data_IF_760359663351
#
_entry.id   IF_760359663351
#
_cell.length_a   1.000
_cell.length_b   1.000
_cell.length_c   1.000
_cell.angle_alpha   90.00
_cell.angle_beta   90.00
_cell.angle_gamma   90.00
#
_symmetry.space_group_name_H-M   'P 1'
#
loop_
_entity.id
_entity.type
_entity.pdbx_description
1 polymer ?
#
# COMPACT_ATOMS: atom_id res chain seq x y z
N UNK A 1 -16.60 -0.58 -14.47
CA UNK A 1 -15.76 -0.76 -13.31
C UNK A 1 -14.50 -1.52 -13.68
N UNK A 2 -14.86 -2.83 -13.86
CA UNK A 2 -13.92 -3.74 -13.95
C UNK A 2 -13.33 -3.40 -15.24
N UNK A 3 -13.76 -3.48 -16.31
CA UNK A 3 -12.74 -2.97 -17.34
C UNK A 3 -11.76 -1.56 -17.45
N UNK A 4 -11.84 -0.51 -16.71
CA UNK A 4 -11.63 0.65 -15.94
C UNK A 4 -10.51 -0.03 -15.35
N UNK A 5 -10.87 -0.60 -14.57
CA UNK A 5 -9.94 -1.34 -13.24
C UNK A 5 -8.58 -1.82 -14.10
N UNK A 6 -8.76 -3.01 -15.09
CA UNK A 6 -8.32 -3.75 -15.99
C UNK A 6 -7.63 -2.73 -16.88
N UNK A 7 -7.74 -1.61 -17.29
CA UNK A 7 -7.00 -0.99 -17.95
C UNK A 7 -6.15 0.41 -17.12
N UNK A 8 -6.38 0.56 -16.08
CA UNK A 8 -5.15 1.54 -15.37
C UNK A 8 -4.07 0.61 -14.64
N UNK A 9 -4.76 -0.88 -14.17
CA UNK A 9 -3.94 -1.67 -13.81
C UNK A 9 -2.65 -1.70 -15.02
N UNK A 10 -3.16 -1.89 -16.58
CA UNK A 10 -2.11 -1.72 -17.42
C UNK A 10 -1.17 -0.48 -17.63
N UNK A 11 -1.47 0.10 -17.31
CA UNK A 11 -0.66 1.67 -17.33
C UNK A 11 0.09 1.75 -16.07
N UNK A 12 -0.14 1.12 -15.40
CA UNK A 12 -0.08 1.23 -13.93
C UNK A 12 -0.27 2.17 -12.69
N UNK A 13 -1.42 2.89 -13.39
CA UNK A 13 -2.33 3.16 -12.48
C UNK A 13 -3.07 2.30 -11.12
N UNK A 14 -2.20 1.88 -10.69
CA UNK A 14 -2.60 1.01 -9.56
C UNK A 14 -3.71 1.49 -8.33
N UNK A 15 -3.52 2.50 -8.11
CA UNK A 15 -4.22 3.67 -6.78
C UNK A 15 -5.55 3.36 -7.70
N UNK A 16 -5.87 3.67 -8.53
CA UNK A 16 -6.99 3.85 -9.56
C UNK A 16 -7.79 2.35 -9.81
N UNK A 17 -6.86 2.12 -10.23
CA UNK A 17 -7.14 0.80 -10.47
C UNK A 17 -7.64 -0.12 -8.90
N UNK A 18 -7.24 -0.32 -8.16
CA UNK A 18 -7.49 -0.50 -6.66
C UNK A 18 -9.48 0.30 -6.64
N UNK A 19 -9.40 1.63 -6.49
CA UNK A 19 -10.63 1.90 -6.71
C UNK A 19 -12.04 1.76 -7.38
N UNK A 20 -11.35 1.57 -8.80
CA UNK A 20 -12.70 0.93 -10.04
C UNK A 20 -13.07 -0.53 -9.67
N UNK A 21 -12.04 -1.30 -9.13
CA UNK A 21 -12.31 -2.95 -8.81
C UNK A 21 -13.08 -2.62 -7.50
N UNK A 22 -12.70 -2.35 -6.65
CA UNK A 22 -13.65 -1.93 -5.33
C UNK A 22 -14.78 -1.10 -5.42
N UNK A 23 -15.23 -0.51 -6.70
CA UNK A 23 -16.05 -0.03 -7.34
C UNK A 23 -17.16 -1.35 -7.93
N UNK A 24 -16.24 -1.92 -8.44
CA UNK A 24 -17.05 -3.27 -9.21
C UNK A 24 -17.75 -4.33 -8.16
N UNK A 25 -16.55 -4.59 -7.12
CA UNK A 25 -16.71 -5.22 -6.01
C UNK A 25 -18.00 -4.66 -5.07
N UNK A 26 -18.43 -3.71 -4.85
CA UNK A 26 -19.77 -2.48 -4.80
C UNK A 26 -21.09 -3.28 -5.22
N UNK A 27 -20.56 -3.78 -6.91
CA UNK A 27 -22.16 -3.32 -8.03
C UNK A 27 -22.28 -4.93 -7.98
N UNK A 28 -21.24 -5.82 -8.16
CA UNK A 28 -21.38 -7.21 -7.66
C UNK A 28 -19.88 -8.13 -7.24
N UNK A 29 -20.72 -8.18 -6.17
CA UNK A 29 -19.80 -8.89 -4.68
C UNK A 29 -19.33 -10.66 -5.11
N UNK A 30 -19.80 -10.81 -5.59
CA UNK A 30 -19.85 -12.43 -6.66
C UNK A 30 -18.67 -12.23 -7.80
N UNK A 31 -17.84 -11.14 -8.55
CA UNK A 31 -17.12 -10.58 -9.40
C UNK A 31 -15.83 -11.11 -9.19
N UNK A 32 -15.93 -12.94 -9.87
CA UNK A 32 -14.60 -13.45 -9.62
C UNK A 32 -13.15 -12.69 -9.98
N UNK A 33 -13.53 -12.15 -11.64
CA UNK A 33 -12.72 -11.67 -12.12
C UNK A 33 -12.17 -10.78 -11.84
N UNK A 34 -13.17 -9.23 -11.18
CA UNK A 34 -12.74 -8.20 -10.08
C UNK A 34 -12.14 -8.84 -8.92
N UNK A 35 -12.01 -9.88 -8.05
CA UNK A 35 -11.67 -10.42 -7.30
C UNK A 35 -9.58 -10.62 -7.59
N UNK A 36 -9.98 -11.44 -8.33
CA UNK A 36 -8.97 -12.21 -9.24
C UNK A 36 -7.61 -10.67 -9.37
N UNK A 37 -8.53 -9.81 -10.09
CA UNK A 37 -7.45 -8.86 -10.54
C UNK A 37 -7.07 -7.88 -9.16
N UNK A 38 -8.00 -7.60 -8.49
CA UNK A 38 -7.74 -6.96 -7.10
C UNK A 38 -6.59 -7.40 -6.20
N UNK A 39 -7.00 -8.73 -6.11
CA UNK A 39 -6.03 -9.33 -5.63
C UNK A 39 -3.94 -9.33 -6.10
N UNK A 40 -4.00 -9.10 -7.63
CA UNK A 40 -2.87 -9.22 -8.41
C UNK A 40 -2.07 -7.85 -8.06
N UNK A 41 -3.12 -6.85 -8.10
CA UNK A 41 -2.98 -5.36 -8.16
C UNK A 41 -2.53 -5.07 -6.41
N UNK A 42 -2.81 -5.61 -5.59
CA UNK A 42 -2.45 -5.69 -4.38
C UNK A 42 -0.91 -6.24 -3.86
N UNK A 43 -0.77 -7.08 -4.88
CA UNK A 43 0.43 -8.05 -4.75
C UNK A 43 2.05 -7.36 -5.62
N UNK A 44 1.40 -6.79 -6.51
CA UNK A 44 2.00 -5.70 -7.12
C UNK A 44 2.21 -4.43 -6.41
N UNK A 45 1.72 -3.67 -5.25
CA UNK A 45 1.83 -2.78 -4.40
C UNK A 45 2.15 -3.15 -3.13
N UNK A 46 2.96 -4.28 -2.96
CA UNK A 46 3.59 -5.19 -2.16
C UNK A 46 2.68 -5.43 -0.75
N UNK A 47 1.32 -5.48 -0.89
CA UNK A 47 -0.07 -5.96 -0.18
C UNK A 47 -0.27 -7.24 0.05
N UNK A 48 0.71 -8.11 0.23
CA UNK A 48 0.54 -9.46 -0.02
C UNK A 48 -1.05 -10.24 0.66
N UNK A 49 -1.10 -9.90 1.97
CA UNK A 49 -2.37 -10.09 2.75
C UNK A 49 -3.60 -9.66 2.53
N UNK A 50 -3.48 -8.66 1.79
CA UNK A 50 -4.91 -7.82 1.10
C UNK A 50 -4.98 -9.03 -0.23
N UNK A 51 -3.91 -9.50 -0.87
CA UNK A 51 -4.17 -9.69 -2.09
C UNK A 51 -4.27 -11.14 -2.01
N UNK A 52 -4.18 -11.72 -0.54
CA UNK A 52 -4.44 -13.73 -0.27
C UNK A 52 -6.14 -13.18 -0.08
N UNK A 53 -6.41 -12.21 0.62
CA UNK A 53 -7.88 -12.20 1.02
C UNK A 53 -8.42 -12.11 0.27
N UNK A 54 -8.42 -11.54 -1.08
CA UNK A 54 -9.31 -11.24 -2.35
C UNK A 54 -9.27 -12.51 -2.36
N UNK A 55 -7.47 -13.06 -3.12
CA UNK A 55 -8.08 -14.77 -3.69
C UNK A 55 -8.64 -15.91 -2.75
N UNK A 56 -8.01 -15.93 -1.24
CA UNK A 56 -9.30 -16.62 -0.80
C UNK A 56 -10.52 -16.38 -1.11
N UNK A 57 -11.16 -15.14 -0.43
CA UNK A 57 -12.58 -15.10 -1.16
C UNK A 57 -13.37 -15.40 -2.29
N UNK A 58 -11.97 -15.21 -3.66
CA UNK A 58 -12.57 -15.40 -4.97
C UNK A 58 -12.99 -17.23 -4.98
N UNK A 59 -11.75 -18.03 -4.11
CA UNK A 59 -11.90 -19.51 -4.40
C UNK A 59 -12.84 -20.02 -3.44
N UNK A 60 -13.36 -19.38 -2.72
CA UNK A 60 -14.06 -19.39 -1.58
C UNK A 60 -15.83 -19.45 -2.38
N UNK A 61 -16.14 -18.54 -3.32
CA UNK A 61 -16.63 -18.27 -4.28
C UNK A 61 -16.44 -18.99 -5.40
N UNK A 62 -15.65 -19.52 -6.18
CA UNK A 62 -15.67 -20.38 -7.34
C UNK A 62 -14.05 -21.31 -6.87
N UNK A 63 -14.50 -22.57 -6.41
CA UNK A 63 -13.20 -23.39 -5.98
C UNK A 63 -12.91 -24.02 -7.00
N UNK A 64 -13.80 -24.34 -8.58
CA UNK A 64 -12.83 -24.98 -9.54
C UNK A 64 -12.80 -23.67 -10.73
N UNK A 65 -11.76 -24.13 -11.67
CA UNK A 65 -11.80 -23.40 -12.72
C UNK A 65 -11.44 -21.83 -12.16
N UNK A 66 -10.38 -21.73 -11.25
CA UNK A 66 -9.98 -20.30 -10.94
C UNK A 66 -8.92 -19.92 -10.83
N UNK A 67 -8.25 -18.76 -11.35
CA UNK A 67 -6.79 -18.56 -11.10
C UNK A 67 -6.85 -18.16 -9.50
N UNK A 68 -7.18 -17.83 -8.84
CA UNK A 68 -7.45 -17.39 -7.69
C UNK A 68 -6.46 -18.78 -7.07
N UNK A 69 -6.85 -19.50 -7.55
CA UNK A 69 -5.68 -20.96 -6.36
C UNK A 69 -4.66 -21.45 -7.46
N UNK A 70 -4.48 -21.02 -8.41
CA UNK A 70 -2.82 -20.90 -9.31
C UNK A 70 -2.40 -20.00 -8.65
N UNK A 71 -2.54 -18.78 -8.23
CA UNK A 71 -1.76 -17.78 -7.15
C UNK A 71 -1.48 -18.23 -6.03
N UNK A 72 -2.23 -18.60 -5.30
CA UNK A 72 -2.21 -19.05 -3.75
C UNK A 72 -1.31 -20.22 -3.71
N UNK A 73 -1.53 -21.31 -4.88
CA UNK A 73 -0.43 -22.55 -5.06
C UNK A 73 0.72 -22.00 -5.33
N UNK A 74 1.25 -20.76 -6.28
CA UNK A 74 2.08 -20.28 -6.51
C UNK A 74 2.97 -19.65 -5.28
N UNK A 75 2.33 -19.27 -4.79
CA UNK A 75 2.78 -18.53 -3.06
C UNK A 75 3.21 -19.73 -2.26
N UNK A 76 2.09 -20.86 -2.05
CA UNK A 76 2.65 -21.48 -0.86
C UNK A 76 3.59 -22.75 -1.65
N UNK A 77 3.55 -22.94 -2.33
CA UNK A 77 4.89 -24.11 -3.37
C UNK A 77 6.31 -23.81 -2.72
N UNK A 78 6.58 -22.01 -2.66
CA UNK A 78 7.55 -21.57 -2.35
C UNK A 78 8.02 -21.38 -0.55
N UNK A 79 7.91 -22.31 -0.06
CA UNK A 79 8.00 -21.83 1.20
C UNK A 79 9.20 -20.64 1.93
N UNK A 80 10.12 -20.73 1.42
CA UNK A 80 10.91 -20.05 1.53
C UNK A 80 10.44 -18.27 1.38
N UNK A 81 9.43 -18.05 0.60
CA UNK A 81 9.13 -16.86 -0.30
C UNK A 81 8.01 -16.46 0.65
N UNK A 82 6.73 -17.64 1.23
CA UNK A 82 6.12 -17.47 2.42
C UNK A 82 6.87 -16.51 3.78
N UNK A 83 7.81 -17.55 4.24
CA UNK A 83 9.02 -16.91 5.40
C UNK A 83 9.02 -15.65 5.29
N UNK A 84 9.54 -14.83 3.38
CA UNK A 84 10.05 -13.77 4.04
C UNK A 84 9.14 -13.03 3.67
N UNK A 85 7.96 -12.95 3.17
CA UNK A 85 6.72 -12.27 3.04
C UNK A 85 6.29 -11.99 4.72
N UNK A 86 6.18 -13.24 5.40
CA UNK A 86 5.86 -12.80 6.90
C UNK A 86 7.06 -11.71 8.04
N UNK A 87 8.90 -12.64 7.66
CA UNK A 87 9.42 -11.60 7.86
C UNK A 87 9.51 -10.45 7.68
N UNK A 88 8.70 -10.18 6.43
CA UNK A 88 8.74 -8.63 6.09
C UNK A 88 7.91 -7.68 6.74
N UNK A 89 6.69 -8.20 6.82
CA UNK A 89 5.25 -7.57 7.51
C UNK A 89 5.87 -7.31 8.67
N UNK A 90 6.36 -7.98 9.75
CA UNK A 90 6.97 -8.71 11.53
C UNK A 90 8.31 -7.60 11.23
N UNK A 91 9.12 -7.04 10.30
CA UNK A 91 9.93 -6.18 10.22
C UNK A 91 9.56 -4.76 10.09
N UNK A 92 8.52 -4.57 8.97
CA UNK A 92 8.07 -3.39 8.72
C UNK A 92 6.84 -2.44 9.98
N UNK A 93 6.39 -3.64 10.35
CA UNK A 93 5.72 -3.60 11.90
C UNK A 93 6.37 -3.17 13.29
N UNK A 94 7.73 -3.71 13.25
CA UNK A 94 8.91 -3.26 14.00
C UNK A 94 9.16 -1.71 14.29
N UNK A 95 9.32 -1.21 12.58
CA UNK A 95 9.81 -0.45 12.12
C UNK A 95 8.88 0.80 12.38
N UNK A 96 8.26 0.74 11.97
CA UNK A 96 6.49 1.74 13.03
C UNK A 96 6.31 1.66 14.57
N UNK A 97 6.98 0.54 15.26
CA UNK A 97 7.16 0.67 16.62
C UNK A 97 8.26 1.72 16.92
N UNK A 98 9.71 1.39 16.35
CA UNK A 98 10.93 2.15 16.43
C UNK A 98 10.29 3.38 15.99
N UNK A 99 9.61 3.98 15.31
CA UNK A 99 9.25 4.95 14.50
C UNK A 99 8.29 5.97 15.95
N UNK A 100 7.50 5.14 16.28
CA UNK A 100 6.46 5.60 17.56
C UNK A 100 7.77 5.63 18.56
N UNK A 101 8.46 5.46 19.43
CA UNK A 101 9.57 5.40 19.89
C UNK A 101 10.64 6.11 20.13
N UNK A 102 10.30 7.10 18.71
CA UNK A 102 10.89 8.23 18.81
C UNK A 102 12.75 7.47 18.16
N UNK A 103 12.67 6.01 17.59
CA UNK A 103 13.99 5.40 17.54
C UNK A 103 14.36 5.39 15.83
N UNK A 104 14.08 6.62 15.13
CA UNK A 104 13.64 6.74 13.82
C UNK A 104 14.73 5.91 13.04
N UNK A 105 16.22 6.64 13.09
CA UNK A 105 17.54 5.98 12.73
C UNK A 105 17.41 4.42 12.55
N UNK A 106 16.79 3.59 13.70
CA UNK A 106 17.02 2.20 13.65
C UNK A 106 15.84 2.01 12.37
N UNK A 107 14.27 2.58 12.38
CA UNK A 107 13.61 2.28 11.81
C UNK A 107 13.55 2.33 10.43
N UNK A 108 14.61 3.48 10.19
CA UNK A 108 15.47 3.81 8.42
C UNK A 108 16.44 2.78 8.07
N UNK A 109 17.14 2.19 9.09
CA UNK A 109 18.13 0.95 8.45
C UNK A 109 17.17 -0.18 8.21
N UNK A 110 16.19 -0.08 9.19
CA UNK A 110 15.04 -2.32 8.60
C UNK A 110 14.83 -1.49 7.86
N UNK A 111 13.89 -0.38 7.48
CA UNK A 111 12.98 -0.28 6.64
C UNK A 111 13.67 -0.06 5.52
N UNK A 112 15.19 0.26 4.76
CA UNK A 112 16.16 -0.39 3.65
C UNK A 112 16.29 -1.74 3.76
N UNK A 113 16.63 -2.32 4.77
CA UNK A 113 16.89 -3.93 4.52
C UNK A 113 15.83 -4.48 3.91
N UNK A 114 14.31 -4.05 4.44
CA UNK A 114 12.86 -4.69 4.18
C UNK A 114 13.01 -4.79 2.50
N UNK A 115 13.18 -2.59 2.09
CA UNK A 115 13.01 -2.64 0.47
C UNK A 115 14.00 -3.29 -0.68
N UNK A 116 15.26 -3.43 -0.01
CA UNK A 116 16.08 -4.39 -0.45
C UNK A 116 15.28 -5.94 -1.08
N UNK A 117 14.76 -6.36 -0.20
CA UNK A 117 13.97 -7.68 -0.03
C UNK A 117 12.91 -7.81 -0.83
N UNK A 118 12.13 -6.72 -0.99
CA UNK A 118 10.72 -6.25 -1.23
C UNK A 118 10.63 -5.05 -1.46
N UNK A 119 11.12 -4.99 -2.52
CA UNK A 119 11.13 -3.63 -3.93
C UNK A 119 9.78 -2.81 -4.33
N UNK A 120 8.78 -3.72 -4.07
CA UNK A 120 7.23 -3.53 -4.33
C UNK A 120 6.42 -2.83 -3.13
N UNK A 121 7.36 -2.93 -2.21
CA UNK A 121 6.46 -1.99 -0.75
C UNK A 121 6.19 -1.15 -0.66
N UNK A 122 5.08 -0.49 -1.14
CA UNK A 122 5.26 0.93 -1.33
C UNK A 122 5.01 1.62 0.12
N UNK A 123 4.38 0.73 0.99
CA UNK A 123 3.94 1.38 2.56
C UNK A 123 5.43 1.53 3.32
N UNK A 124 6.51 0.83 2.94
CA UNK A 124 8.04 1.08 3.30
C UNK A 124 8.60 1.80 2.80
N UNK A 125 8.47 2.33 1.33
CA UNK A 125 9.23 3.54 0.91
C UNK A 125 8.33 4.87 1.34
N UNK A 126 6.99 5.01 1.81
CA UNK A 126 6.36 6.39 2.37
C UNK A 126 7.01 6.77 3.88
N UNK A 127 7.08 5.29 4.50
CA UNK A 127 7.62 5.62 5.83
C UNK A 127 9.32 6.13 5.91
N UNK A 128 9.78 5.04 5.29
CA UNK A 128 11.38 5.53 5.09
C UNK A 128 11.18 7.30 4.10
N UNK A 129 10.61 7.36 3.19
CA UNK A 129 10.29 9.00 2.98
C UNK A 129 9.91 9.91 3.78
N UNK A 130 9.06 9.46 4.81
CA UNK A 130 8.70 10.73 6.10
C UNK A 130 9.93 10.52 6.87
N UNK A 131 10.76 9.70 7.37
CA UNK A 131 11.52 9.61 8.03
C UNK A 131 12.47 10.27 7.60
N UNK A 132 12.89 10.17 6.72
CA UNK A 132 13.80 11.63 6.03
C UNK A 132 13.52 12.85 5.35
N UNK A 133 12.18 12.83 5.38
CA UNK A 133 11.43 14.25 5.44
C UNK A 133 11.77 14.91 6.63
N UNK A 134 11.19 14.19 7.84
CA UNK A 134 11.46 14.43 9.03
C UNK A 134 13.14 15.38 9.37
N UNK A 135 13.94 13.83 9.35
CA UNK A 135 15.08 14.37 9.15
C UNK A 135 15.90 15.35 8.09
N UNK A 136 15.28 16.83 7.70
CA UNK A 136 15.73 17.21 6.38
C UNK A 136 16.21 16.64 5.39
N UNK A 137 16.34 15.56 4.89
CA UNK A 137 17.32 14.17 4.49
C UNK A 137 16.18 14.82 3.05
N UNK A 138 15.69 15.97 2.08
CA UNK A 138 14.90 16.14 1.49
C UNK A 138 15.14 15.27 0.30
N UNK A 139 16.73 15.06 -0.79
CA UNK A 139 17.59 14.64 -1.52
C UNK A 139 17.10 13.31 -1.42
N UNK A 140 17.34 12.61 -0.08
CA UNK A 140 17.15 11.28 0.17
C UNK A 140 15.59 11.05 -0.03
N UNK A 141 14.85 11.90 0.79
CA UNK A 141 12.87 11.41 0.72
C UNK A 141 12.79 11.34 -0.86
N UNK A 142 12.97 12.70 -1.71
CA UNK A 142 12.77 12.57 -2.87
C UNK A 142 13.53 11.19 -4.13
N UNK A 143 14.61 11.08 -4.00
CA UNK A 143 14.89 9.47 -4.72
C UNK A 143 14.08 8.17 -3.92
N UNK A 144 13.94 7.99 -2.55
CA UNK A 144 13.13 7.27 -2.07
C UNK A 144 11.58 7.17 -2.62
N UNK A 145 10.93 8.37 -3.19
CA UNK A 145 9.56 8.55 -2.95
C UNK A 145 9.05 8.45 -4.85
N UNK A 146 10.76 8.71 -5.69
CA UNK A 146 10.52 8.23 -7.09
C UNK A 146 10.73 6.87 -7.50
N UNK A 147 11.19 5.75 -6.09
CA UNK A 147 11.24 3.95 -6.50
C UNK A 147 9.59 4.25 -6.26
N UNK A 148 9.02 4.40 -5.29
CA UNK A 148 7.35 4.22 -5.04
C UNK A 148 6.68 5.06 -6.42
N UNK A 149 6.68 5.77 -6.50
CA UNK A 149 5.87 6.24 -8.05
C UNK A 149 6.24 5.61 -9.16
N UNK A 150 7.47 4.73 -9.55
CA UNK A 150 7.65 3.92 -10.33
C UNK A 150 7.20 2.28 -10.64
N UNK A 151 6.63 1.97 -9.14
CA UNK A 151 5.36 0.70 -8.57
C UNK A 151 3.88 1.87 -9.29
N UNK A 152 3.61 2.62 -8.77
CA UNK A 152 2.21 3.43 -8.78
C UNK A 152 2.75 4.95 -9.31
N UNK A 153 2.22 4.54 -10.84
CA UNK A 153 2.40 6.62 -10.68
C UNK A 153 1.63 7.42 -10.38
N UNK A 154 0.41 6.99 -9.61
CA UNK A 154 -0.95 7.60 -8.92
C UNK A 154 -0.65 7.78 -7.87
N UNK A 155 -0.56 7.23 -7.39
CA UNK A 155 -0.64 7.03 -6.03
C UNK A 155 -0.56 8.35 -4.71
N UNK A 156 -1.63 8.65 -4.93
CA UNK A 156 -2.01 10.05 -4.32
C UNK A 156 -0.88 10.58 -3.03
N UNK A 157 -0.70 9.42 -1.92
CA UNK A 157 0.34 9.31 -0.65
C UNK A 157 1.47 10.03 -1.42
N UNK A 158 2.30 8.94 -2.51
CA UNK A 158 3.31 9.54 -3.28
C UNK A 158 3.56 10.58 -3.66
N UNK A 159 2.50 11.37 -4.49
CA UNK A 159 2.22 12.35 -5.58
C UNK A 159 2.46 13.76 -4.33
N UNK A 160 1.42 13.63 -2.87
CA UNK A 160 1.31 14.19 -2.01
C UNK A 160 3.03 14.78 -0.88
N UNK A 161 3.64 13.49 -1.25
CA UNK A 161 5.31 13.50 -0.22
C UNK A 161 5.84 14.72 -1.29
N UNK A 162 6.04 13.70 -2.45
CA UNK A 162 6.89 14.68 -3.72
C UNK A 162 6.85 15.79 -3.83
N UNK A 163 5.41 16.35 -3.85
CA UNK A 163 5.41 17.79 -3.61
C UNK A 163 5.26 18.74 -2.62
N UNK A 164 5.64 18.41 -1.68
CA UNK A 164 5.66 18.42 -0.04
C UNK A 164 7.40 18.54 -0.14
N UNK A 165 8.43 17.84 -0.77
CA UNK A 165 9.24 17.55 -1.17
C UNK A 165 10.17 18.38 -2.42
N UNK A 166 9.50 18.78 -2.96
CA UNK A 166 9.67 19.50 -4.35
C UNK A 166 9.29 21.13 -3.59
N UNK A 167 8.22 22.15 -2.96
CA UNK A 167 8.09 22.78 -2.10
C UNK A 167 9.16 23.03 -1.36
N UNK A 168 9.99 22.56 -0.21
CA UNK A 168 10.88 22.21 0.17
C UNK A 168 11.82 22.56 -0.63
N UNK A 169 12.45 22.23 -1.17
CA UNK A 169 14.06 22.06 -2.23
C UNK A 169 13.96 23.14 -3.32
N UNK A 170 12.65 24.11 -3.96
CA UNK A 170 12.44 24.45 -4.95
C UNK A 170 12.53 24.04 -6.50
N UNK A 171 12.60 22.51 -6.33
CA UNK A 171 13.36 21.71 -7.39
C UNK A 171 11.75 20.74 -7.73
N UNK A 172 11.39 20.83 -8.54
CA UNK A 172 10.23 19.88 -9.44
C UNK A 172 10.64 18.54 -9.61
N UNK A 173 10.15 17.62 -9.40
CA UNK A 173 10.04 16.28 -9.74
C UNK A 173 9.45 15.57 -10.46
N UNK A 174 10.34 15.70 -11.72
CA UNK A 174 9.44 15.06 -13.10
C UNK A 174 9.82 13.87 -13.23
N UNK A 175 8.77 12.80 -12.96
CA UNK A 175 8.29 11.27 -12.86
C UNK A 175 8.39 11.06 -14.19
N UNK A 176 8.28 11.33 -15.61
CA UNK A 176 8.57 11.02 -16.61
C UNK A 176 10.13 10.97 -17.22
N UNK A 177 10.12 9.33 -17.65
CA UNK A 177 11.35 8.67 -17.91
C UNK A 177 11.63 9.74 -19.99
N UNK A 178 12.51 10.61 -19.07
CA UNK A 178 13.38 11.24 -20.51
C UNK A 178 13.59 9.88 -21.31
N UNK A 179 12.92 9.45 -22.35
CA UNK A 179 13.01 8.73 -23.56
C UNK A 179 14.61 8.18 -23.65
N UNK A 180 14.94 6.96 -23.81
CA UNK A 180 16.57 6.95 -23.93
C UNK A 180 16.66 7.85 -25.54
N UNK A 181 17.13 9.11 -25.65
CA UNK A 181 17.62 9.28 -27.43
C UNK A 181 18.77 8.35 -27.58
N UNK A 182 18.08 7.96 -28.33
CA UNK A 182 19.12 7.38 -29.56
C UNK A 182 20.10 8.00 -29.70
N UNK A 183 21.52 7.46 -29.50
CA UNK A 183 22.73 8.66 -30.13
C UNK A 183 22.57 7.95 -31.67
N UNK A 184 22.37 9.20 -32.15
CA UNK A 184 22.38 9.31 -33.69
C UNK A 184 22.32 10.68 -33.94
N UNK A 185 23.98 11.01 -34.37
CA UNK A 185 25.05 11.87 -34.73
C UNK A 185 24.17 12.76 -35.77
N UNK A 186 24.14 14.07 -35.96
CA UNK A 186 24.51 15.00 -37.00
C UNK A 186 23.36 16.29 -37.08
N UNK A 187 23.83 16.94 -37.12
CA UNK A 187 23.34 18.23 -38.34
C UNK A 187 22.97 19.39 -37.64
N UNK A 188 24.07 20.40 -36.97
CA UNK A 188 24.04 21.64 -37.58
C UNK A 188 22.44 22.12 -38.00
N UNK A 189 21.70 23.30 -37.23
CA UNK A 189 21.43 24.87 -38.03
C UNK A 189 20.42 25.58 -37.28
N UNK A 190 20.73 26.68 -37.59
CA UNK A 190 20.58 27.93 -36.23
C UNK A 190 18.74 27.88 -36.70
N UNK A 191 18.52 28.43 -35.51
CA UNK A 191 17.49 29.98 -35.62
C UNK A 191 16.01 29.96 -36.56
N UNK A 192 15.07 29.90 -35.99
CA UNK A 192 13.83 31.27 -36.27
C UNK A 192 12.87 31.06 -35.04
N UNK A 193 13.11 32.39 -34.54
CA UNK A 193 12.25 33.19 -33.83
C UNK A 193 11.07 33.20 -34.96
N UNK A 194 9.91 33.12 -34.27
CA UNK A 194 8.54 33.91 -34.58
C UNK A 194 7.42 33.93 -34.05
N UNK A 195 7.50 34.86 -33.29
CA UNK A 195 6.60 35.65 -32.82
C UNK A 195 5.30 35.30 -32.73
N UNK A 196 3.93 35.59 -31.66
CA UNK A 196 2.40 35.93 -32.26
C UNK A 196 1.65 35.15 -31.90
N UNK A 197 0.85 34.97 -30.85
CA UNK A 197 -0.56 35.73 -30.56
C UNK A 197 -0.68 35.28 -29.29
N UNK A 198 -0.90 36.34 -28.23
CA UNK A 198 -1.86 36.34 -27.10
C UNK A 198 -3.56 36.49 -27.15
N UNK A 199 -3.62 36.24 -26.47
CA UNK A 199 -4.21 35.43 -25.20
C UNK A 199 -5.53 34.82 -25.33
N UNK A 200 -5.91 33.80 -24.85
CA UNK A 200 -7.20 33.52 -24.47
C UNK A 200 -7.28 32.99 -22.57
N UNK A 201 -8.23 33.82 -22.30
CA UNK A 201 -8.59 33.59 -20.65
C UNK A 201 -8.47 32.09 -20.41
N UNK A 202 -7.53 32.27 -19.10
CA UNK A 202 -7.64 31.59 -17.92
C UNK A 202 -8.60 31.71 -17.31
N UNK A 203 -9.60 30.84 -17.07
CA UNK A 203 -10.78 30.25 -15.87
C UNK A 203 -10.00 29.95 -14.85
N UNK A 204 -9.90 31.08 -14.25
CA UNK A 204 -9.75 30.63 -12.85
C UNK A 204 -10.69 29.56 -11.98
N UNK A 205 -10.57 28.76 -11.76
CA UNK A 205 -10.90 27.92 -10.83
C UNK A 205 -11.14 28.44 -9.55
N UNK A 206 -12.55 28.29 -8.95
CA UNK A 206 -11.93 28.57 -6.98
C UNK A 206 -11.17 27.98 -6.53
N UNK A 207 -10.32 28.22 -5.98
CA UNK A 207 -9.74 28.04 -4.54
C UNK A 207 -10.51 27.55 -3.48
N UNK A 208 -11.02 26.26 -3.27
CA UNK A 208 -11.45 26.08 -2.40
C UNK A 208 -10.39 25.45 -1.41
N UNK A 209 -10.35 26.79 -0.46
CA UNK A 209 -9.64 27.12 0.96
C UNK A 209 -9.98 25.60 1.84
N UNK A 210 -9.68 24.37 1.59
CA UNK A 210 -9.64 23.32 2.78
C UNK A 210 -9.63 24.21 3.93
N UNK A 211 -10.71 23.82 5.02
CA UNK A 211 -10.41 24.40 6.15
C UNK A 211 -10.01 23.11 6.65
N UNK A 212 -8.76 23.33 7.38
CA UNK A 212 -7.94 22.19 8.25
C UNK A 212 -9.00 21.19 9.27
N UNK A 213 -9.09 19.92 8.71
CA UNK A 213 -9.65 19.56 8.92
C UNK A 213 -8.93 17.84 9.75
N UNK A 214 -7.60 18.60 10.14
CA UNK A 214 -6.57 18.02 11.58
C UNK A 214 -7.59 17.67 13.02
N UNK A 215 -7.87 18.72 12.99
CA UNK A 215 -8.89 18.46 14.31
C UNK A 215 -10.17 16.99 14.19
N UNK A 216 -10.83 16.78 13.31
CA UNK A 216 -12.13 15.88 12.93
C UNK A 216 -11.16 14.38 12.95
N UNK A 217 -9.80 14.83 12.40
CA UNK A 217 -8.87 13.59 12.28
C UNK A 217 -8.23 12.67 13.52
N UNK A 218 -7.99 13.88 14.33
CA UNK A 218 -7.76 13.77 15.99
C UNK A 218 -8.92 12.81 17.15
N UNK A 219 -10.06 13.65 16.68
CA UNK A 219 -11.36 13.08 17.23
C UNK A 219 -11.68 11.81 16.58
N UNK A 220 -11.55 11.32 15.67
CA UNK A 220 -11.58 10.22 15.22
C UNK A 220 -10.73 9.45 15.49
N UNK A 221 -9.54 9.25 15.46
CA UNK A 221 -8.59 8.80 16.42
C UNK A 221 -8.81 8.14 17.53
N UNK A 222 -8.71 9.50 18.37
CA UNK A 222 -9.33 9.13 19.31
C UNK A 222 -10.56 8.03 20.07
N UNK A 223 -11.55 7.92 19.59
CA UNK A 223 -12.37 7.44 19.34
C UNK A 223 -12.24 5.75 18.81
N UNK A 224 -11.45 5.52 17.53
CA UNK A 224 -11.01 4.47 17.61
C UNK A 224 -9.82 3.61 18.36
N UNK A 225 -9.07 4.58 19.26
CA UNK A 225 -8.16 3.84 20.49
C UNK A 225 -9.09 3.75 21.57
N UNK A 226 -10.06 4.47 21.96
CA UNK A 226 -10.90 4.24 23.00
C UNK A 226 -11.47 3.00 22.50
N UNK A 227 -12.12 2.34 21.38
CA UNK A 227 -12.98 1.70 21.02
C UNK A 227 -12.23 0.25 21.02
N UNK A 228 -11.16 0.22 20.38
CA UNK A 228 -10.18 -0.76 20.23
C UNK A 228 -9.64 -1.28 21.82
N UNK A 229 -9.40 0.03 22.83
CA UNK A 229 -9.34 -0.41 23.96
C UNK A 229 -10.26 -0.98 25.21
N UNK A 230 -11.58 -0.34 24.83
CA UNK A 230 -13.01 -1.26 25.78
C UNK A 230 -13.03 -2.63 25.00
N UNK A 231 -12.89 -2.50 23.57
CA UNK A 231 -13.01 -4.04 23.10
C UNK A 231 -12.01 -5.12 23.52
N UNK A 232 -10.67 -5.12 23.92
CA UNK A 232 -9.89 -5.53 24.41
C UNK A 232 -9.77 -5.95 25.58
N UNK A 233 -10.58 -5.04 26.48
CA UNK A 233 -10.47 -5.01 27.45
C UNK A 233 -11.78 -6.26 28.43
N UNK A 234 -12.89 -6.19 27.04
CA UNK A 234 -14.61 -6.41 27.51
C UNK A 234 -13.94 -7.92 26.46
N UNK A 235 -13.59 -8.31 25.53
CA UNK A 235 -13.35 -9.21 24.90
C UNK A 235 -12.63 -10.25 25.30
N UNK A 236 -11.56 -9.73 25.53
CA UNK A 236 -10.52 -10.68 25.34
C UNK A 236 -10.90 -11.39 26.83
N UNK A 237 -11.09 -11.04 28.04
CA UNK A 237 -11.25 -11.90 29.14
C UNK A 237 -12.01 -12.90 28.75
N UNK A 238 -13.30 -12.29 28.00
CA UNK A 238 -14.63 -13.81 27.62
C UNK A 238 -14.24 -14.61 26.91
N UNK A 239 -13.41 -14.33 25.84
CA UNK A 239 -12.79 -15.30 25.30
C UNK A 239 -11.56 -16.27 26.02
N UNK A 240 -10.74 -15.60 26.60
CA UNK A 240 -9.97 -16.78 27.59
C UNK A 240 -10.79 -17.59 28.31
N UNK A 241 -11.88 -16.92 28.98
CA UNK A 241 -12.69 -18.11 30.00
C UNK A 241 -13.57 -18.86 28.74
N UNK A 242 -13.80 -18.60 27.67
CA UNK A 242 -14.25 -19.85 26.66
C UNK A 242 -13.61 -20.92 26.51
N UNK A 243 -12.07 -20.83 26.21
CA UNK A 243 -11.25 -21.72 26.00
C UNK A 243 -10.54 -22.26 27.23
N UNK A 244 -10.67 -21.74 28.54
CA UNK A 244 -10.23 -22.39 29.44
C UNK A 244 -11.80 -23.40 30.04
N UNK A 245 -12.43 -23.17 29.80
CA UNK A 245 -13.89 -24.12 29.87
C UNK A 245 -13.71 -25.13 29.06
N UNK A 246 -13.56 -24.95 27.13
CA UNK A 246 -13.49 -25.63 26.65
C UNK A 246 -12.43 -27.07 27.09
N UNK A 247 -11.23 -26.33 27.93
CA UNK A 247 -10.02 -26.91 27.64
C UNK A 247 -10.47 -28.22 29.43
N UNK A 248 -11.11 -27.55 30.13
CA UNK A 248 -10.92 -28.00 31.12
C UNK A 248 -12.04 -29.13 31.17
N UNK A 249 -13.13 -28.93 30.54
CA UNK A 249 -14.00 -30.23 29.89
C UNK A 249 -13.39 -31.47 29.17
N UNK A 250 -13.01 -31.33 28.13
CA UNK A 250 -12.45 -32.16 27.92
C UNK A 250 -11.33 -32.67 28.67
N UNK A 251 -10.54 -32.40 29.85
CA UNK A 251 -9.35 -33.14 30.42
C UNK A 251 -10.10 -33.69 31.41
N UNK A 252 -11.60 -33.16 32.24
CA UNK A 252 -12.19 -34.06 32.93
C UNK A 252 -12.80 -35.25 32.04
N UNK A 253 -13.51 -34.90 31.01
CA UNK A 253 -13.83 -36.40 30.09
C UNK A 253 -12.86 -37.16 29.84
N UNK A 254 -11.58 -36.63 29.55
CA UNK A 254 -10.46 -37.84 29.65
C UNK A 254 -9.76 -38.06 30.70
N UNK A 255 -9.82 -37.52 32.22
CA UNK A 255 -9.64 -38.41 33.36
C UNK A 255 -10.95 -39.64 33.61
N UNK A 256 -11.80 -39.36 33.09
CA UNK A 256 -13.14 -40.23 33.54
C UNK A 256 -13.24 -41.18 32.44
N UNK A 257 -12.79 -41.15 31.61
CA UNK A 257 -12.41 -42.18 30.15
C UNK A 257 -10.98 -43.02 30.43
N UNK A 258 -10.34 -42.67 31.41
CA UNK A 258 -9.03 -43.21 31.96
C UNK A 258 -9.18 -43.72 33.10
N UNK A 259 -10.49 -43.40 33.87
CA UNK A 259 -10.76 -44.05 35.04
C UNK A 259 -11.92 -45.64 35.41
N UNK A 260 -12.01 -45.44 33.99
CA UNK A 260 -13.06 -46.50 33.51
C UNK A 260 -12.80 -47.91 32.78
#
# INVERSE_FOLDING_TARGET
>A
FYNQGLEKASIRDLSGAIACLKQSLIYDKRNIKAMNLLGLVYFETGEVVSALSEWVISKNLQPTRNLATEYINKLQANRNRLNAINETIKKYNHALLLCREGHEDMAAIQLRKILSQNPKLIKGYHLLALIQMKNHEWNKARRTLRKAARIDKTNTTTLRFLREVDEQTGVTTKLEKKGKKGFFHSGSSKQQEMDVLAPDQVVQQPVYRERSRISLFFVLMTGIVAGVGAFWMLAVPAIRQGIYKEANQQIVQYSESLAS
#
